data_IF_391092694782
#
_entry.id   IF_391092694782
#
_cell.length_a   1.000
_cell.length_b   1.000
_cell.length_c   1.000
_cell.angle_alpha   90.00
_cell.angle_beta   90.00
_cell.angle_gamma   90.00
#
_symmetry.space_group_name_H-M   'P 1'
#
loop_
_entity.id
_entity.type
_entity.pdbx_description
1 polymer ?
#
# COMPACT_ATOMS: atom_id res chain seq x y z
N UNK A 1 -34.39 3.55 -12.04
CA UNK A 1 -32.91 3.70 -11.53
C UNK A 1 -32.46 2.69 -10.70
N UNK A 2 -30.84 2.13 -10.46
CA UNK A 2 -30.31 1.50 -9.55
C UNK A 2 -30.86 2.51 -8.17
N UNK A 3 -30.85 1.88 -6.96
CA UNK A 3 -31.35 2.41 -5.87
C UNK A 3 -29.55 2.80 -5.25
N UNK A 4 -28.77 2.31 -5.47
CA UNK A 4 -27.00 2.46 -5.20
C UNK A 4 -26.51 3.02 -5.98
N UNK A 5 -26.98 3.44 -7.52
CA UNK A 5 -26.06 3.81 -7.89
C UNK A 5 -25.76 5.66 -7.72
N UNK A 6 -24.92 5.95 -7.64
CA UNK A 6 -24.29 7.14 -7.46
C UNK A 6 -24.53 8.16 -8.64
N UNK A 7 -25.44 9.54 -8.63
CA UNK A 7 -25.37 10.59 -9.93
C UNK A 7 -25.01 11.76 -9.20
N UNK A 8 -23.76 11.93 -9.26
CA UNK A 8 -23.69 13.28 -8.64
C UNK A 8 -22.30 13.97 -9.82
N UNK A 9 -23.13 15.47 -10.05
CA UNK A 9 -22.73 16.19 -10.48
C UNK A 9 -21.42 16.56 -10.67
N UNK A 10 -20.97 16.45 -9.42
CA UNK A 10 -19.68 16.87 -9.39
C UNK A 10 -18.35 16.21 -9.15
N UNK A 11 -17.21 16.56 -10.05
CA UNK A 11 -16.18 16.39 -10.44
C UNK A 11 -15.01 15.82 -9.98
N UNK A 12 -14.45 15.02 -9.75
CA UNK A 12 -12.73 14.74 -9.42
C UNK A 12 -12.13 15.81 -8.50
N UNK A 13 -12.23 17.02 -9.16
CA UNK A 13 -11.45 18.02 -8.57
C UNK A 13 -11.77 18.77 -7.52
N UNK A 14 -13.81 18.32 -7.14
CA UNK A 14 -14.26 18.93 -6.22
C UNK A 14 -14.32 18.23 -4.98
N UNK A 15 -13.71 16.83 -5.22
CA UNK A 15 -13.39 16.24 -3.54
C UNK A 15 -11.92 16.37 -3.38
N UNK A 16 -11.66 17.46 -3.78
CA UNK A 16 -10.26 17.52 -3.13
C UNK A 16 -10.32 18.13 -1.93
N UNK A 17 -9.19 16.92 -1.36
CA UNK A 17 -9.62 17.45 0.27
C UNK A 17 -10.82 16.92 1.28
N UNK A 18 -11.99 16.62 0.46
CA UNK A 18 -13.14 16.29 1.78
C UNK A 18 -13.65 14.73 0.88
N UNK A 19 -14.33 14.11 1.23
CA UNK A 19 -15.02 13.06 0.84
C UNK A 19 -16.56 13.39 0.21
N UNK A 20 -17.03 12.37 -0.38
CA UNK A 20 -18.23 12.30 -0.92
C UNK A 20 -19.35 12.99 -0.12
N UNK A 21 -19.52 13.04 1.25
CA UNK A 21 -20.11 13.59 1.75
C UNK A 21 -19.71 14.88 2.32
N UNK A 22 -18.56 15.33 2.30
CA UNK A 22 -18.34 16.38 2.81
C UNK A 22 -17.26 16.35 4.09
N UNK A 23 -17.07 14.87 4.09
CA UNK A 23 -15.72 15.23 5.57
C UNK A 23 -14.59 15.68 5.09
N UNK A 24 -13.68 15.74 5.91
CA UNK A 24 -12.45 16.26 5.71
C UNK A 24 -11.65 14.92 5.25
N UNK A 25 -10.73 14.96 4.14
CA UNK A 25 -10.25 13.89 4.18
C UNK A 25 -9.57 13.12 4.85
N UNK A 26 -8.74 13.90 5.59
CA UNK A 26 -7.89 13.19 6.71
C UNK A 26 -8.38 13.08 8.00
N UNK A 27 -9.79 13.64 8.09
CA UNK A 27 -10.63 12.86 9.10
C UNK A 27 -11.18 11.80 8.88
N UNK A 28 -11.68 11.27 7.72
CA UNK A 28 -11.63 9.78 7.09
C UNK A 28 -10.55 8.84 7.25
N UNK A 29 -9.45 9.47 6.61
CA UNK A 29 -8.47 8.51 6.80
C UNK A 29 -8.22 7.95 8.16
N UNK A 30 -8.29 9.26 9.08
CA UNK A 30 -7.96 8.62 10.61
C UNK A 30 -9.35 7.51 10.85
N UNK A 31 -10.77 7.95 10.80
CA UNK A 31 -11.73 7.35 10.83
C UNK A 31 -11.54 5.65 10.47
N UNK A 32 -10.98 5.16 9.56
CA UNK A 32 -10.95 4.31 8.73
C UNK A 32 -9.79 3.35 9.28
N UNK A 33 -8.42 3.80 9.31
CA UNK A 33 -7.32 3.17 10.34
C UNK A 33 -8.21 2.93 11.70
N UNK A 34 -8.60 3.65 12.43
CA UNK A 34 -9.31 3.82 13.69
C UNK A 34 -10.46 2.05 13.86
N UNK A 35 -11.09 2.36 12.90
CA UNK A 35 -12.48 1.32 12.80
C UNK A 35 -11.39 -0.28 12.13
N UNK A 36 -11.13 0.25 11.82
CA UNK A 36 -10.42 -1.37 10.84
C UNK A 36 -9.23 -1.52 11.87
N UNK A 37 -8.82 -1.14 12.74
CA UNK A 37 -8.19 -1.40 13.94
C UNK A 37 -8.59 -2.15 15.41
N UNK A 38 -9.85 -1.59 14.97
CA UNK A 38 -11.00 -2.18 16.29
C UNK A 38 -12.04 -3.39 16.13
N UNK A 39 -11.74 -3.91 14.77
CA UNK A 39 -12.46 -4.55 13.97
C UNK A 39 -13.98 -4.42 13.49
N UNK A 40 -14.32 -3.30 13.23
CA UNK A 40 -15.74 -2.49 12.92
C UNK A 40 -15.89 -2.39 11.62
N UNK A 41 -16.17 -3.52 11.01
CA UNK A 41 -16.32 -3.46 9.65
C UNK A 41 -17.25 -2.74 8.78
N UNK A 42 -18.57 -2.98 9.71
CA UNK A 42 -19.50 -1.71 8.93
C UNK A 42 -19.07 -0.42 8.91
N UNK A 43 -18.57 0.39 10.00
CA UNK A 43 -17.78 1.28 9.96
C UNK A 43 -16.78 1.78 8.65
N UNK A 44 -16.08 0.45 8.94
CA UNK A 44 -14.78 0.57 8.02
C UNK A 44 -15.36 0.58 6.21
N UNK A 45 -16.11 -0.16 6.24
CA UNK A 45 -16.96 -0.32 4.70
C UNK A 45 -17.24 1.24 4.57
N UNK A 46 -18.10 1.29 5.73
CA UNK A 46 -18.43 2.92 5.12
C UNK A 46 -17.80 3.82 4.67
N UNK A 47 -16.14 3.86 5.90
CA UNK A 47 -15.74 5.26 5.24
C UNK A 47 -14.46 4.67 4.03
N UNK A 48 -14.51 3.42 3.93
CA UNK A 48 -13.75 2.98 2.33
C UNK A 48 -14.71 3.42 1.24
N UNK A 49 -15.76 3.27 1.65
CA UNK A 49 -17.16 4.03 0.01
C UNK A 49 -17.27 5.12 0.04
N UNK A 50 -17.20 5.96 1.17
CA UNK A 50 -16.38 7.33 0.87
C UNK A 50 -15.57 7.81 0.24
N UNK A 51 -13.86 7.04 0.29
CA UNK A 51 -13.40 7.50 -0.44
C UNK A 51 -13.32 6.63 -1.94
N UNK A 52 -13.88 5.97 -1.92
CA UNK A 52 -14.86 5.41 -3.48
C UNK A 52 -15.41 6.28 -4.38
N UNK A 53 -16.39 6.74 -3.29
CA UNK A 53 -17.42 7.74 -4.17
C UNK A 53 -16.60 9.30 -4.52
N UNK A 54 -15.85 9.33 -3.79
CA UNK A 54 -14.82 10.52 -3.95
C UNK A 54 -13.70 10.48 -5.06
N UNK A 55 -13.52 9.07 -5.36
CA UNK A 55 -12.27 8.73 -6.18
C UNK A 55 -11.02 8.80 -5.73
N UNK A 56 -11.14 8.74 -4.15
CA UNK A 56 -9.69 8.90 -3.56
C UNK A 56 -8.60 7.13 -3.17
N UNK A 57 -8.95 6.81 -4.57
CA UNK A 57 -8.18 5.42 -4.30
C UNK A 57 -6.94 5.26 -3.83
N UNK A 58 -5.83 6.23 -4.49
CA UNK A 58 -4.71 6.40 -4.20
C UNK A 58 -4.79 6.33 -2.40
N UNK A 59 -5.20 6.87 -1.89
CA UNK A 59 -5.63 7.44 -0.51
C UNK A 59 -5.94 5.74 0.34
N UNK A 60 -6.80 5.24 -0.33
CA UNK A 60 -7.31 4.06 0.13
C UNK A 60 -6.19 3.02 0.33
N UNK A 61 -5.34 2.74 -0.85
CA UNK A 61 -4.49 2.18 -0.86
C UNK A 61 -3.22 2.13 -0.40
N UNK A 62 -2.87 3.76 0.35
CA UNK A 62 -2.17 4.03 1.00
C UNK A 62 -2.50 2.98 2.38
N UNK A 63 -3.57 3.96 3.07
CA UNK A 63 -4.43 3.05 4.01
C UNK A 63 -4.41 1.47 4.28
N UNK A 64 -4.72 0.66 3.27
CA UNK A 64 -4.38 -0.55 3.30
C UNK A 64 -3.05 -1.11 3.28
N UNK A 65 -1.95 -0.64 2.47
CA UNK A 65 -0.73 -0.63 2.70
C UNK A 65 -0.20 -0.93 4.42
N UNK A 66 -0.51 0.85 4.53
CA UNK A 66 -0.23 0.94 5.98
C UNK A 66 -0.55 -0.07 7.21
N UNK A 67 -1.84 -0.34 7.49
CA UNK A 67 -2.38 -1.30 8.17
C UNK A 67 -1.56 -2.61 8.19
N UNK A 68 -1.52 -2.78 6.66
CA UNK A 68 -0.98 -4.03 6.35
C UNK A 68 -0.01 -4.01 7.28
N UNK A 69 1.21 -3.56 7.17
CA UNK A 69 3.02 -3.08 7.22
C UNK A 69 2.74 -2.82 8.68
N UNK A 70 1.96 -1.70 9.34
CA UNK A 70 2.27 -1.42 11.04
C UNK A 70 1.17 -1.79 11.94
N UNK A 71 0.63 -2.53 11.31
CA UNK A 71 -0.76 -3.32 12.62
C UNK A 71 -1.11 -4.54 12.34
N UNK A 72 -0.76 -5.29 11.41
CA UNK A 72 -0.99 -6.49 10.99
C UNK A 72 0.58 -7.58 11.04
N UNK A 73 0.88 -6.86 10.16
CA UNK A 73 2.59 -7.64 9.70
C UNK A 73 2.34 -8.92 9.70
N UNK A 74 3.46 -9.81 11.15
CA UNK A 74 3.29 -11.38 11.67
C UNK A 74 2.29 -11.50 11.78
N UNK A 75 1.28 -11.11 12.09
CA UNK A 75 -0.32 -11.03 12.41
C UNK A 75 -0.90 -11.93 11.21
N UNK A 76 -0.80 -11.74 10.13
CA UNK A 76 -0.95 -12.20 9.09
C UNK A 76 0.21 -12.15 7.42
N UNK A 77 1.30 -13.11 7.72
CA UNK A 77 2.50 -12.71 7.17
C UNK A 77 2.33 -13.04 5.47
N UNK A 78 1.33 -13.77 5.11
CA UNK A 78 0.81 -13.95 4.18
C UNK A 78 0.04 -12.88 3.13
N UNK A 79 -0.79 -11.89 3.73
CA UNK A 79 -1.43 -10.60 3.04
C UNK A 79 -0.66 -10.06 2.13
N UNK A 80 0.16 -9.92 2.11
CA UNK A 80 0.93 -8.87 0.99
C UNK A 80 0.71 -9.56 -0.16
N UNK A 81 1.13 -10.86 -0.31
CA UNK A 81 0.76 -11.76 -1.36
C UNK A 81 -0.93 -11.72 -2.05
N UNK A 82 -1.54 -11.04 -1.01
CA UNK A 82 -2.99 -11.56 -1.17
C UNK A 82 -3.33 -9.79 -1.57
N UNK A 83 -3.11 -8.95 -1.13
CA UNK A 83 -2.90 -7.57 -1.49
C UNK A 83 -2.58 -6.85 -2.51
N UNK A 84 -1.69 -7.51 -3.16
CA UNK A 84 -0.50 -7.55 -4.78
C UNK A 84 -1.20 -8.24 -5.63
N UNK A 85 -2.16 -9.44 -5.54
CA UNK A 85 -3.02 -10.19 -6.28
C UNK A 85 -4.54 -9.23 -6.64
N UNK A 86 -4.89 -8.64 -5.17
CA UNK A 86 -6.15 -7.40 -5.22
C UNK A 86 -5.43 -6.28 -5.91
N UNK A 87 -4.72 -5.65 -6.01
CA UNK A 87 -4.29 -4.29 -6.69
C UNK A 87 -4.08 -5.01 -7.73
N UNK A 88 -3.52 -5.99 -8.36
CA UNK A 88 -3.52 -6.25 -9.75
C UNK A 88 -5.32 -6.53 -10.11
N UNK A 89 -5.96 -6.71 -9.84
CA UNK A 89 -7.55 -6.69 -10.44
C UNK A 89 -7.87 -5.77 -10.28
N UNK A 90 -7.37 -4.33 -9.33
CA UNK A 90 -8.25 -3.31 -9.48
C UNK A 90 -7.46 -2.79 -10.54
N UNK A 91 -6.18 -2.57 -10.89
CA UNK A 91 -5.21 -2.02 -12.14
C UNK A 91 -6.03 -2.50 -13.27
N UNK A 92 -6.17 -4.07 -13.48
CA UNK A 92 -7.02 -4.62 -14.78
C UNK A 92 -8.08 -3.68 -15.07
N UNK A 93 -9.15 -3.53 -14.11
CA UNK A 93 -10.55 -2.80 -13.92
C UNK A 93 -10.18 -1.49 -14.28
N UNK A 94 -8.90 -0.52 -13.93
CA UNK A 94 -9.12 0.67 -14.10
C UNK A 94 -8.87 0.71 -15.38
N UNK A 95 -7.69 -0.22 -15.91
CA UNK A 95 -7.20 0.57 -17.35
C UNK A 95 -8.35 -0.12 -18.75
N UNK A 96 -9.34 -0.84 -18.18
CA UNK A 96 -10.72 -1.38 -18.99
C UNK A 96 -11.42 -0.28 -19.19
N UNK A 97 -11.04 0.73 -19.55
CA UNK A 97 -11.90 1.66 -20.07
C UNK A 97 -12.35 2.93 -19.21
N UNK A 98 -11.30 3.04 -17.81
CA UNK A 98 -11.70 4.15 -16.90
C UNK A 98 -10.61 4.86 -16.53
N UNK A 99 -9.59 4.57 -17.42
CA UNK A 99 -8.14 5.56 -17.06
C UNK A 99 -8.99 7.00 -17.70
N UNK A 100 -8.42 8.02 -17.17
CA UNK A 100 -8.65 9.40 -16.91
C UNK A 100 -9.97 9.67 -15.98
N UNK A 101 -11.19 8.80 -15.75
CA UNK A 101 -12.45 8.65 -14.97
C UNK A 101 -12.52 7.76 -14.21
N UNK A 102 -11.12 7.97 -13.58
CA UNK A 102 -11.37 6.88 -11.83
C UNK A 102 -12.56 7.10 -11.00
N UNK A 103 -13.42 8.32 -10.88
CA UNK A 103 -14.23 8.60 -10.51
C UNK A 103 -14.97 7.61 -10.77
N UNK A 104 -15.81 7.50 -12.13
CA UNK A 104 -16.87 6.35 -12.40
C UNK A 104 -16.93 4.84 -12.02
N UNK A 105 -15.39 4.48 -11.25
CA UNK A 105 -15.25 2.92 -10.83
C UNK A 105 -15.97 2.75 -9.55
N UNK A 106 -16.83 4.66 -8.70
CA UNK A 106 -17.78 4.56 -7.77
C UNK A 106 -18.83 3.27 -8.13
N UNK A 107 -19.43 3.37 -9.53
CA UNK A 107 -20.48 2.61 -9.66
C UNK A 107 -20.21 1.08 -9.99
N UNK A 108 -18.89 0.87 -10.16
CA UNK A 108 -18.32 -0.08 -10.61
C UNK A 108 -18.65 -1.74 -9.61
N UNK A 109 -19.39 -2.44 -9.78
CA UNK A 109 -19.98 -3.48 -8.92
C UNK A 109 -18.58 -4.27 -8.11
N UNK A 110 -17.69 -4.47 -9.00
CA UNK A 110 -16.52 -5.71 -8.82
C UNK A 110 -15.35 -4.34 -8.27
N UNK A 111 -15.53 -3.03 -8.03
CA UNK A 111 -14.66 -2.25 -7.88
C UNK A 111 -15.37 -2.17 -5.89
N UNK A 112 -16.61 -2.26 -5.47
CA UNK A 112 -17.48 -2.40 -4.59
C UNK A 112 -16.79 -3.39 -3.68
N UNK A 113 -16.96 -4.33 -4.44
CA UNK A 113 -17.11 -5.83 -3.75
C UNK A 113 -15.35 -6.16 -3.56
N UNK A 114 -14.41 -5.74 -4.23
CA UNK A 114 -12.99 -5.92 -4.35
C UNK A 114 -12.09 -5.31 -2.97
N UNK A 115 -13.07 -3.87 -3.10
CA UNK A 115 -12.55 -2.78 -1.27
C UNK A 115 -13.49 -3.32 -0.14
N UNK A 116 -14.63 -3.75 -0.38
CA UNK A 116 -15.72 -4.12 0.38
C UNK A 116 -14.50 -5.73 1.36
N UNK A 117 -14.17 -6.46 0.46
CA UNK A 117 -13.65 -7.88 0.47
C UNK A 117 -11.97 -7.39 1.47
N UNK A 118 -11.24 -6.45 1.01
CA UNK A 118 -9.67 -6.20 1.45
C UNK A 118 -10.07 -5.57 2.45
N UNK A 119 -11.18 -4.41 2.96
CA UNK A 119 -11.55 -4.02 4.42
C UNK A 119 -12.09 -5.07 5.03
N UNK A 120 -12.55 -6.19 5.10
CA UNK A 120 -12.83 -7.35 5.71
C UNK A 120 -12.03 -7.96 6.37
N UNK A 121 -11.11 -8.72 5.24
CA UNK A 121 -9.63 -9.14 5.24
C UNK A 121 -9.07 -8.24 6.15
N UNK A 122 -8.59 -6.72 5.93
CA UNK A 122 -8.06 -6.07 7.13
C UNK A 122 -8.57 -5.82 8.61
N UNK A 123 -10.18 -6.08 8.88
CA UNK A 123 -10.68 -6.13 9.76
C UNK A 123 -10.05 -7.65 10.90
N UNK A 124 -10.47 -8.71 10.35
CA UNK A 124 -10.29 -9.84 10.64
C UNK A 124 -9.17 -10.21 10.43
N UNK A 125 -7.89 -9.36 10.67
CA UNK A 125 -6.52 -10.22 10.35
C UNK A 125 -6.40 -9.94 11.28
N UNK A 126 -4.91 -10.93 12.16
CA UNK A 126 -4.75 -10.53 13.75
C UNK A 126 -3.92 -9.34 13.80
N UNK A 127 -4.09 -8.22 15.05
CA UNK A 127 -3.27 -7.30 14.58
C UNK A 127 -2.50 -7.62 16.17
N UNK A 128 -1.23 -7.10 15.80
CA UNK A 128 -0.43 -7.08 16.35
C UNK A 128 0.45 -5.82 17.23
N UNK A 129 1.08 -5.17 17.81
CA UNK A 129 1.79 -4.80 18.75
C UNK A 129 2.13 -3.47 17.16
N UNK A 130 1.83 -2.35 17.64
CA UNK A 130 2.14 -1.84 15.93
C UNK A 130 4.00 -0.96 16.24
N UNK A 131 3.87 -0.78 14.77
CA UNK A 131 5.34 -0.21 14.60
C UNK A 131 6.00 0.73 15.76
N UNK A 132 7.21 1.34 15.95
CA UNK A 132 6.98 2.62 16.93
C UNK A 132 7.76 2.91 15.50
N UNK A 133 7.86 4.22 15.29
CA UNK A 133 8.62 4.98 14.62
C UNK A 133 10.16 5.51 15.11
N UNK A 134 10.83 4.49 15.07
CA UNK A 134 12.15 4.98 14.92
C UNK A 134 13.10 6.47 14.98
N UNK A 135 12.90 7.23 15.99
CA UNK A 135 13.65 8.59 15.27
C UNK A 135 15.41 8.45 15.76
N UNK A 136 15.93 8.98 14.74
CA UNK A 136 17.40 9.37 13.91
C UNK A 136 17.45 10.74 14.83
N UNK A 137 18.19 11.19 15.48
CA UNK A 137 18.81 12.38 16.31
C UNK A 137 19.60 12.78 15.22
N UNK A 138 19.68 14.63 15.56
CA UNK A 138 20.81 15.18 14.36
C UNK A 138 22.03 14.85 14.44
N UNK A 139 22.60 14.56 15.62
CA UNK A 139 23.62 14.30 15.96
C UNK A 139 24.22 12.88 15.25
N UNK A 140 23.69 12.19 15.21
CA UNK A 140 23.55 10.74 14.46
C UNK A 140 24.45 10.53 13.54
N UNK A 141 24.28 12.04 12.70
CA UNK A 141 25.30 11.70 11.62
C UNK A 141 26.64 12.17 11.58
N UNK A 142 26.72 12.32 13.16
CA UNK A 142 28.47 12.77 13.51
C UNK A 142 28.89 11.40 13.83
N UNK A 143 30.44 11.59 13.26
CA UNK A 143 31.22 10.11 13.38
C UNK A 143 31.60 9.96 15.12
N UNK A 144 31.36 11.27 15.67
CA UNK A 144 31.93 10.63 17.48
C UNK A 144 30.61 9.92 17.84
N UNK A 145 29.56 10.34 17.66
CA UNK A 145 28.11 10.04 18.53
C UNK A 145 27.74 8.35 17.54
N UNK A 146 28.02 8.73 16.20
CA UNK A 146 27.94 6.93 15.71
C UNK A 146 28.70 6.34 15.99
N UNK A 147 29.54 6.43 16.75
CA UNK A 147 30.61 5.33 16.87
C UNK A 147 30.45 4.39 18.09
N UNK A 148 29.69 4.77 19.13
CA UNK A 148 28.82 3.87 20.15
C UNK A 148 27.71 3.19 19.53
N UNK A 149 27.10 3.31 18.08
CA UNK A 149 26.11 2.35 18.03
C UNK A 149 26.71 1.28 16.62
N UNK A 150 28.18 1.68 16.34
CA UNK A 150 28.98 0.61 15.52
C UNK A 150 29.32 -0.56 16.40
N UNK A 151 28.73 -1.75 16.20
CA UNK A 151 29.02 -3.42 16.47
C UNK A 151 29.81 -4.24 15.80
N UNK A 152 29.79 -3.85 14.53
CA UNK A 152 30.01 -5.20 13.32
C UNK A 152 31.42 -5.09 13.69
N UNK A 153 32.40 -6.17 14.20
CA UNK A 153 33.91 -6.29 14.51
C UNK A 153 34.55 -6.56 13.00
N UNK A 154 33.73 -6.61 11.72
CA UNK A 154 34.47 -6.26 10.47
C UNK A 154 33.83 -4.77 9.77
N UNK A 155 34.76 -4.36 8.76
CA UNK A 155 33.93 -3.71 8.21
C UNK A 155 33.78 -4.12 6.90
N UNK A 156 34.11 -5.91 6.53
CA UNK A 156 33.92 -6.50 4.92
C UNK A 156 32.27 -6.88 4.32
N UNK A 157 31.66 -6.70 5.67
CA UNK A 157 30.14 -7.46 5.66
C UNK A 157 29.28 -6.88 4.41
N UNK A 158 29.92 -5.51 3.97
CA UNK A 158 29.43 -5.28 2.99
C UNK A 158 29.45 -5.79 1.63
N UNK A 159 30.72 -6.72 0.99
CA UNK A 159 31.41 -6.99 -0.14
C UNK A 159 30.36 -7.70 -0.60
N UNK A 160 29.40 -8.39 -0.11
CA UNK A 160 28.56 -9.42 -0.68
C UNK A 160 27.03 -8.90 -1.65
N UNK A 161 26.52 -7.69 -1.07
CA UNK A 161 25.72 -6.94 -1.50
C UNK A 161 25.79 -5.22 -2.04
N UNK A 162 27.24 -4.93 -2.03
CA UNK A 162 27.45 -3.84 -2.34
C UNK A 162 27.97 -3.80 -3.71
N UNK A 163 27.01 -3.05 -4.88
CA UNK A 163 27.88 -2.84 -5.73
C UNK A 163 29.07 -1.74 -6.48
N UNK A 164 30.07 -1.71 -7.56
CA UNK A 164 30.82 -1.17 -7.59
C UNK A 164 30.77 0.34 -7.39
N UNK A 165 29.12 0.95 -8.07
CA UNK A 165 28.89 2.46 -8.13
C UNK A 165 28.19 3.02 -6.80
N UNK A 166 28.28 2.54 -6.13
CA UNK A 166 27.45 2.02 -4.92
C UNK A 166 27.77 3.46 -3.94
N UNK A 167 27.07 4.33 -3.21
CA UNK A 167 27.80 5.16 -2.88
C UNK A 167 28.65 5.10 -1.60
N UNK A 168 29.80 5.63 -1.46
CA UNK A 168 31.07 4.92 -0.06
C UNK A 168 30.55 5.47 0.95
N UNK A 169 29.31 6.66 1.24
CA UNK A 169 29.03 7.90 1.95
C UNK A 169 28.14 6.07 3.09
N UNK A 170 27.62 5.37 2.74
CA UNK A 170 26.52 4.35 3.13
C UNK A 170 27.64 2.76 3.76
N UNK A 171 28.77 2.82 3.51
CA UNK A 171 29.65 1.51 3.86
C UNK A 171 29.69 1.24 4.61
N UNK A 172 29.59 2.28 6.15
CA UNK A 172 29.73 1.58 7.25
C UNK A 172 28.25 1.38 7.84
N UNK A 173 26.86 2.23 7.34
CA UNK A 173 25.76 1.79 7.96
C UNK A 173 25.30 0.80 7.09
N UNK A 174 25.41 0.39 5.90
CA UNK A 174 25.48 -0.73 5.58
C UNK A 174 25.85 -2.08 5.94
N UNK A 175 27.53 -1.75 6.54
CA UNK A 175 28.08 -2.57 6.88
C UNK A 175 27.72 -3.32 8.67
N UNK A 176 26.93 -2.18 8.98
CA UNK A 176 26.34 -2.77 10.39
C UNK A 176 25.01 -3.32 9.95
N UNK A 177 24.32 -3.03 9.18
CA UNK A 177 23.19 -3.48 8.66
C UNK A 177 22.82 -4.76 8.34
N UNK A 178 23.67 -4.89 7.79
CA UNK A 178 24.00 -6.59 7.22
C UNK A 178 24.84 -7.36 8.88
N UNK A 179 25.36 -6.98 9.30
CA UNK A 179 26.03 -7.53 10.38
C UNK A 179 24.57 -7.91 11.48
N UNK A 180 23.67 -6.58 11.54
CA UNK A 180 22.42 -7.16 12.07
C UNK A 180 21.52 -8.06 11.47
N UNK A 181 22.04 -8.10 10.23
CA UNK A 181 20.85 -9.22 10.05
C UNK A 181 21.57 -10.72 10.56
N UNK A 182 22.83 -10.99 10.21
CA UNK A 182 23.15 -12.06 10.44
C UNK A 182 22.81 -11.83 12.11
N UNK A 183 22.72 -11.47 13.04
CA UNK A 183 22.83 -12.02 14.58
C UNK A 183 21.29 -11.34 14.63
N UNK A 184 20.70 -11.51 13.85
CA UNK A 184 19.00 -11.49 13.98
C UNK A 184 18.50 -10.46 14.55
N UNK A 185 19.06 -9.63 14.86
CA UNK A 185 18.89 -7.99 15.63
C UNK A 185 17.91 -7.11 14.82
N UNK A 186 16.25 -7.75 15.03
CA UNK A 186 15.26 -7.19 14.62
C UNK A 186 15.44 -5.49 14.56
N UNK A 187 15.25 -4.97 15.48
CA UNK A 187 15.80 -3.52 16.16
C UNK A 187 16.65 -2.65 15.88
N UNK A 188 17.84 -3.14 15.97
CA UNK A 188 19.22 -2.14 15.26
C UNK A 188 19.04 -2.89 13.43
N UNK A 189 18.55 -3.63 12.85
CA UNK A 189 18.32 -3.38 11.74
C UNK A 189 17.27 -2.49 11.30
N UNK A 190 16.00 -2.22 11.85
CA UNK A 190 15.12 -1.27 11.81
C UNK A 190 16.01 0.76 12.06
N UNK A 191 17.01 0.49 12.79
CA UNK A 191 17.47 1.55 13.23
C UNK A 191 18.21 2.08 11.84
N UNK A 192 19.09 0.94 11.46
CA UNK A 192 20.15 1.30 10.13
C UNK A 192 19.59 1.42 8.97
N UNK A 193 18.43 0.74 8.75
CA UNK A 193 17.55 1.33 7.95
C UNK A 193 16.82 2.91 8.30
N UNK A 194 16.60 3.25 8.90
CA UNK A 194 15.86 4.63 9.37
C UNK A 194 16.89 5.71 9.26
N UNK A 195 18.52 5.33 10.03
CA UNK A 195 19.84 5.79 9.27
C UNK A 195 19.57 6.66 8.00
N UNK A 196 19.75 5.03 7.45
CA UNK A 196 20.03 5.56 5.75
C UNK A 196 18.91 6.43 4.84
N UNK A 197 17.69 6.63 5.52
CA UNK A 197 16.32 7.01 4.70
C UNK A 197 16.33 8.58 5.46
N UNK A 198 16.84 9.07 6.59
CA UNK A 198 17.17 10.48 7.07
C UNK A 198 17.77 11.48 6.37
N UNK A 199 19.56 10.16 6.54
CA UNK A 199 20.96 10.34 5.56
C UNK A 199 20.15 11.00 4.39
N UNK A 200 19.74 10.21 3.30
CA UNK A 200 19.41 10.32 1.95
C UNK A 200 18.45 11.62 2.06
N UNK A 201 17.80 11.91 2.90
CA UNK A 201 17.11 13.30 2.77
C UNK A 201 17.41 14.43 3.16
N UNK A 202 18.33 14.11 4.06
CA UNK A 202 19.09 15.26 4.56
C UNK A 202 20.34 15.83 3.08
N UNK A 203 20.62 14.63 2.69
CA UNK A 203 21.66 15.02 1.46
C UNK A 203 21.11 15.30 0.33
N UNK A 204 20.08 15.76 -0.26
CA UNK A 204 18.99 15.69 -0.97
C UNK A 204 18.73 17.02 -0.63
N UNK A 205 18.14 17.69 1.01
CA UNK A 205 17.99 19.00 0.89
C UNK A 205 19.03 19.37 0.89
N UNK A 206 20.80 19.36 0.77
CA UNK A 206 21.64 20.09 0.80
C UNK A 206 21.79 19.62 -1.09
N UNK A 207 21.04 19.29 -1.85
CA UNK A 207 21.26 19.31 -3.12
C UNK A 207 22.36 17.99 -3.41
N UNK A 208 22.68 16.98 -2.38
CA UNK A 208 23.79 16.00 -3.10
C UNK A 208 23.04 15.22 -2.87
N UNK A 209 22.33 14.85 -3.75
CA UNK A 209 21.29 13.29 -3.67
C UNK A 209 22.63 11.95 -4.15
N UNK A 210 22.22 10.90 -3.02
CA UNK A 210 22.55 9.35 -3.46
C UNK A 210 22.03 8.90 -4.42
N UNK A 211 23.42 8.17 -5.02
CA UNK A 211 22.35 7.13 -6.36
C UNK A 211 22.85 6.08 -6.16
N UNK A 212 22.58 5.07 -6.09
CA UNK A 212 23.50 3.57 -5.95
C UNK A 212 23.02 3.02 -7.72
N UNK A 213 23.73 1.93 -7.69
CA UNK A 213 24.18 1.19 -9.31
C UNK A 213 22.13 0.66 -9.16
N UNK A 214 22.29 0.07 -10.52
CA UNK A 214 21.12 -0.33 -11.18
C UNK A 214 20.71 -2.00 -10.27
N UNK A 215 19.57 -2.05 -9.44
CA UNK A 215 19.12 -3.23 -9.51
C UNK A 215 18.22 -3.85 -10.28
N UNK A 216 18.37 -5.07 -10.47
CA UNK A 216 17.65 -5.75 -11.82
C UNK A 216 15.58 -5.90 -11.59
N UNK A 217 15.37 -5.74 -10.17
CA UNK A 217 14.01 -6.72 -8.98
C UNK A 217 13.20 -5.20 -9.27
N UNK A 218 13.75 -3.82 -9.95
CA UNK A 218 13.57 -2.57 -9.61
C UNK A 218 12.57 -1.93 -10.56
N UNK A 219 11.58 -1.67 -10.60
CA UNK A 219 10.37 -2.00 -11.52
C UNK A 219 9.27 -0.55 -11.45
N UNK A 220 10.13 0.62 -11.31
CA UNK A 220 9.87 2.33 -11.21
C UNK A 220 10.17 2.99 -12.62
N UNK A 221 9.73 4.59 -12.30
CA UNK A 221 10.31 5.09 -13.13
C UNK A 221 11.30 5.34 -13.36
N UNK A 222 12.12 5.12 -14.18
CA UNK A 222 13.55 5.70 -14.65
C UNK A 222 14.14 6.86 -13.47
N UNK A 223 13.65 8.00 -13.29
CA UNK A 223 13.92 9.16 -12.20
C UNK A 223 14.35 8.83 -10.96
N UNK A 224 13.70 7.53 -10.45
CA UNK A 224 14.18 6.79 -9.38
C UNK A 224 14.66 5.10 -8.94
N UNK A 225 15.00 4.72 -10.57
CA UNK A 225 15.82 3.65 -10.59
C UNK A 225 17.61 3.55 -9.56
N UNK A 226 17.81 4.75 -9.82
CA UNK A 226 18.90 4.38 -9.02
C UNK A 226 19.15 5.60 -7.46
N UNK A 227 17.57 5.03 -6.63
CA UNK A 227 17.18 5.76 -4.79
C UNK A 227 18.18 4.89 -4.17
N UNK A 228 18.82 4.81 -3.53
CA UNK A 228 19.78 3.98 -2.28
C UNK A 228 18.67 2.97 -1.83
N UNK A 229 17.61 3.69 -1.67
CA UNK A 229 16.84 2.64 -0.76
C UNK A 229 16.68 1.12 -1.06
N UNK A 230 17.11 0.76 -3.00
CA UNK A 230 17.32 -0.22 -3.37
C UNK A 230 18.23 -1.14 -2.83
N UNK A 231 19.68 -0.57 -2.29
CA UNK A 231 20.72 -1.66 -2.05
C UNK A 231 19.85 -2.09 -0.56
N UNK A 232 19.19 -1.38 0.39
CA UNK A 232 18.33 -1.84 1.59
C UNK A 232 17.92 -3.24 1.11
N UNK A 233 16.53 -3.14 -0.02
CA UNK A 233 16.12 -4.58 -0.58
C UNK A 233 16.68 -5.18 -0.95
N UNK A 234 18.03 -5.41 -1.79
CA UNK A 234 18.92 -6.55 -2.13
C UNK A 234 18.97 -6.74 -0.58
N UNK A 235 20.15 -6.26 0.24
CA UNK A 235 20.17 -6.42 1.62
C UNK A 235 19.10 -7.87 2.30
N UNK A 236 17.75 -7.45 2.18
CA UNK A 236 16.49 -8.18 2.48
C UNK A 236 16.72 -9.51 2.00
N UNK A 237 16.78 -9.19 0.49
CA UNK A 237 16.99 -10.40 0.08
C UNK A 237 17.89 -11.28 0.07
N UNK A 238 18.78 -10.89 0.33
CA UNK A 238 19.93 -11.68 0.59
C UNK A 238 20.10 -12.72 1.13
N UNK A 239 19.39 -11.85 2.98
CA UNK A 239 19.36 -12.78 3.56
C UNK A 239 17.95 -13.14 3.91
N UNK A 240 17.12 -13.41 2.58
CA UNK A 240 15.76 -14.07 3.00
C UNK A 240 16.01 -15.84 2.72
N UNK A 241 15.95 -16.80 3.65
CA UNK A 241 16.18 -18.42 3.53
C UNK A 241 15.27 -19.08 2.45
N UNK A 242 14.55 -19.00 2.90
CA UNK A 242 12.95 -20.15 2.61
C UNK A 242 11.97 -19.10 1.02
N UNK A 243 11.95 -19.89 0.21
CA UNK A 243 11.08 -19.82 -0.89
C UNK A 243 9.86 -18.99 -0.45
N UNK A 244 9.26 -19.30 0.90
CA UNK A 244 7.78 -18.91 1.50
C UNK A 244 7.95 -17.12 1.12
N UNK A 245 9.29 -17.24 2.20
CA UNK A 245 9.62 -16.04 3.07
C UNK A 245 9.86 -14.57 1.53
N UNK A 246 10.87 -15.41 0.61
CA UNK A 246 10.98 -14.94 -0.75
C UNK A 246 10.07 -14.24 -1.45
N UNK A 247 8.90 -15.41 -1.46
CA UNK A 247 7.51 -14.89 -2.14
C UNK A 247 7.03 -13.49 -1.60
N UNK A 248 6.88 -13.75 -0.01
CA UNK A 248 6.37 -12.48 0.72
C UNK A 248 7.13 -11.74 -0.01
N UNK A 249 8.21 -11.30 0.61
CA UNK A 249 8.88 -10.09 0.27
C UNK A 249 9.27 -9.75 -0.68
N UNK A 250 8.59 -10.28 -2.03
CA UNK A 250 8.58 -9.95 -2.71
C UNK A 250 7.41 -9.43 -3.53
N UNK A 251 6.37 -9.81 -2.88
CA UNK A 251 5.25 -8.98 -2.80
C UNK A 251 5.07 -8.21 -2.20
N UNK A 252 5.57 -7.85 -1.20
CA UNK A 252 6.24 -6.21 -0.10
C UNK A 252 6.82 -5.27 -0.55
N UNK A 253 7.30 -5.49 -1.69
CA UNK A 253 7.99 -4.95 -2.49
C UNK A 253 7.54 -4.03 -3.71
N UNK A 254 6.86 -4.90 -4.39
CA UNK A 254 5.73 -4.91 -5.25
C UNK A 254 4.88 -3.29 -4.77
N UNK A 255 4.35 -3.82 -3.41
CA UNK A 255 3.44 -2.87 -2.79
C UNK A 255 4.42 -2.31 -2.78
N UNK A 256 5.66 -1.88 -2.20
CA UNK A 256 6.50 -1.09 -2.20
C UNK A 256 6.72 0.04 -3.38
N UNK A 257 6.32 -0.55 -4.13
CA UNK A 257 6.93 0.21 -5.59
C UNK A 257 5.59 1.04 -6.26
N UNK A 258 4.45 0.80 -5.83
CA UNK A 258 3.40 1.58 -5.95
C UNK A 258 3.44 2.46 -5.83
N UNK A 259 3.09 3.22 -7.34
CA UNK A 259 3.46 5.00 -7.54
C UNK A 259 4.41 5.38 -6.85
N UNK A 260 5.85 4.73 -6.69
CA UNK A 260 6.97 4.95 -5.47
C UNK A 260 7.88 6.58 -6.89
N UNK A 261 8.12 7.28 -5.79
CA UNK A 261 8.82 8.78 -5.44
C UNK A 261 9.85 8.49 -4.25
N UNK A 262 10.71 9.39 -3.94
CA UNK A 262 11.98 9.37 -3.04
C UNK A 262 10.96 9.86 -1.55
N UNK A 263 9.94 10.11 -1.66
CA UNK A 263 8.87 10.69 -0.45
C UNK A 263 8.27 9.34 0.56
N UNK A 264 8.56 8.01 -0.55
CA UNK A 264 7.51 6.67 -0.19
C UNK A 264 8.24 5.99 0.24
N UNK A 265 9.54 6.21 0.35
CA UNK A 265 10.48 4.74 1.04
C UNK A 265 10.08 5.58 2.87
N UNK A 266 10.39 7.05 3.43
CA UNK A 266 9.97 7.47 5.04
C UNK A 266 8.16 7.06 4.86
N UNK A 267 7.04 7.14 3.49
CA UNK A 267 6.21 7.11 3.93
C UNK A 267 5.62 5.40 4.22
N UNK A 268 6.38 4.79 4.05
CA UNK A 268 6.04 3.24 3.45
C UNK A 268 7.25 2.76 4.21
N UNK A 269 8.11 2.68 5.26
CA UNK A 269 8.93 2.47 5.81
C UNK A 269 8.34 1.28 6.51
N UNK A 270 7.07 1.22 7.30
CA UNK A 270 6.58 -0.47 8.06
C UNK A 270 6.37 -0.86 7.04
N UNK A 271 6.57 -0.97 5.76
CA UNK A 271 6.65 -2.37 4.87
C UNK A 271 8.33 -2.95 4.85
N UNK A 272 9.11 -1.93 5.45
CA UNK A 272 11.02 -2.18 5.75
C UNK A 272 10.64 -2.81 6.87
N UNK A 273 10.23 -2.46 7.38
CA UNK A 273 10.20 -3.14 9.10
C UNK A 273 9.51 -4.60 9.34
N UNK A 274 8.38 -5.02 8.69
CA UNK A 274 8.07 -5.92 8.12
C UNK A 274 8.77 -7.18 7.56
N UNK A 275 9.48 -6.22 6.17
CA UNK A 275 10.60 -7.24 5.99
C UNK A 275 12.11 -7.62 6.51
N UNK A 276 12.09 -7.00 7.47
CA UNK A 276 12.94 -7.37 8.60
C UNK A 276 12.65 -8.11 9.23
N UNK A 277 11.43 -7.99 10.38
CA UNK A 277 10.64 -9.01 10.56
C UNK A 277 10.71 -10.51 9.94
N UNK A 278 10.72 -10.39 8.73
CA UNK A 278 10.43 -11.61 8.11
C UNK A 278 11.39 -12.16 7.75
N UNK A 279 12.57 -11.89 8.25
CA UNK A 279 13.64 -12.27 7.78
C UNK A 279 14.66 -12.62 9.40
N UNK A 280 14.20 -12.02 10.29
CA UNK A 280 14.99 -11.77 11.82
C UNK A 280 13.95 -12.44 12.55
N UNK A 281 12.80 -12.46 12.74
CA UNK A 281 12.27 -13.86 13.52
C UNK A 281 11.63 -14.73 12.73
N UNK A 282 11.27 -15.86 13.83
CA UNK A 282 10.38 -17.24 13.90
C UNK A 282 9.32 -16.92 13.13
N UNK A 283 8.71 -17.34 12.39
CA UNK A 283 7.27 -17.19 11.80
C UNK A 283 6.69 -18.44 11.32
N UNK A 284 4.84 -18.68 11.90
CA UNK A 284 4.59 -19.83 11.49
C UNK A 284 3.93 -19.58 10.03
N UNK A 285 4.21 -20.19 8.96
CA UNK A 285 3.14 -19.86 7.44
C UNK A 285 1.84 -20.57 7.57
N UNK A 286 1.61 -21.39 8.33
CA UNK A 286 0.45 -21.90 8.06
C UNK A 286 -0.93 -21.53 8.35
N UNK A 287 -0.43 -20.14 9.04
CA UNK A 287 -2.08 -19.42 9.25
C UNK A 287 -2.98 -19.19 7.87
N UNK A 288 -3.82 -19.23 7.69
CA UNK A 288 -5.23 -18.74 6.95
C UNK A 288 -4.84 -17.35 6.36
N UNK A 289 -4.58 -16.66 5.01
CA UNK A 289 -4.55 -15.26 4.59
C UNK A 289 -6.59 -14.43 4.97
N UNK A 290 -7.37 -15.48 4.84
CA UNK A 290 -8.81 -15.45 4.92
C UNK A 290 -9.73 -15.58 5.97
N UNK A 291 -9.94 -15.41 6.99
CA UNK A 291 -10.30 -16.21 7.91
C UNK A 291 -12.24 -15.18 8.01
N UNK A 292 -12.72 -16.79 8.34
CA UNK A 292 -14.24 -16.25 8.24
C UNK A 292 -14.69 -15.80 6.93
N UNK A 293 -14.42 -16.73 5.43
CA UNK A 293 -15.02 -16.47 4.19
C UNK A 293 -16.69 -15.96 4.36
N UNK A 294 -17.15 -17.13 4.93
CA UNK A 294 -18.53 -16.95 5.21
C UNK A 294 -19.23 -15.62 5.33
N UNK A 295 -18.89 -14.82 6.58
CA UNK A 295 -19.31 -13.60 7.10
C UNK A 295 -18.84 -12.64 5.88
N UNK A 296 -17.23 -12.50 5.18
CA UNK A 296 -17.52 -11.22 4.07
C UNK A 296 -18.03 -11.74 3.09
N UNK A 297 -18.29 -12.53 2.45
CA UNK A 297 -19.54 -12.99 1.70
C UNK A 297 -20.62 -12.28 2.19
N UNK A 298 -21.39 -12.40 3.15
CA UNK A 298 -22.35 -11.83 3.53
C UNK A 298 -22.23 -10.42 3.46
N UNK A 299 -20.85 -10.06 4.06
CA UNK A 299 -20.99 -8.20 3.67
C UNK A 299 -20.89 -7.85 2.79
N UNK A 300 -20.21 -8.55 1.60
CA UNK A 300 -20.29 -8.24 0.22
C UNK A 300 -21.56 -8.10 -0.25
N UNK A 301 -22.49 -9.49 0.18
CA UNK A 301 -24.09 -9.19 -0.43
C UNK A 301 -24.68 -7.67 -0.04
N UNK A 302 -24.36 -7.11 1.46
CA UNK A 302 -25.35 -6.18 1.91
C UNK A 302 -24.16 -4.81 1.70
N UNK A 303 -23.58 -4.69 0.98
CA UNK A 303 -22.35 -3.57 0.42
C UNK A 303 -23.04 -2.46 -0.19
N UNK A 304 -24.11 -2.62 -1.36
CA UNK A 304 -24.96 -1.73 -1.60
C UNK A 304 -25.84 -1.14 -0.60
N UNK A 305 -26.01 -1.11 0.74
CA UNK A 305 -26.91 -0.17 1.89
C UNK A 305 -25.66 0.73 2.21
N UNK A 306 -24.89 0.17 2.29
CA UNK A 306 -23.88 1.44 2.84
C UNK A 306 -23.71 2.94 1.39
N UNK A 307 -23.71 1.69 0.12
CA UNK A 307 -23.84 3.28 -0.59
C UNK A 307 -25.01 3.85 -0.63
N UNK A 308 -25.81 3.56 -0.92
CA UNK A 308 -27.52 3.61 -0.23
C UNK A 308 -27.47 4.93 0.66
N UNK A 309 -26.65 4.71 1.83
CA UNK A 309 -26.26 5.64 2.87
C UNK A 309 -25.68 6.78 2.49
N UNK A 310 -24.50 6.48 1.76
CA UNK A 310 -23.74 7.66 1.59
C UNK A 310 -24.30 8.69 0.15
N UNK A 311 -25.21 7.79 -0.68
CA UNK A 311 -26.19 8.51 -2.41
C UNK A 311 -26.95 9.51 -1.63
N UNK A 312 -27.50 9.36 -0.37
CA UNK A 312 -28.03 10.60 0.66
C UNK A 312 -27.54 12.13 0.15
N UNK A 313 -26.42 12.24 -0.04
CA UNK A 313 -25.49 13.15 0.25
C UNK A 313 -24.70 13.58 -1.45
N UNK A 314 -25.78 13.31 -2.33
CA UNK A 314 -25.27 13.21 -3.65
C UNK A 314 -25.70 14.59 -4.13
N UNK A 315 -25.23 15.30 -5.11
CA UNK A 315 -25.82 16.49 -5.81
C UNK A 315 -26.64 15.70 -7.14
N UNK A 316 -27.85 15.98 -7.41
CA UNK A 316 -28.61 15.90 -8.71
C UNK A 316 -28.26 17.45 -9.40
N UNK A 317 -28.61 17.00 -10.77
CA UNK A 317 -28.87 18.10 -11.53
C UNK A 317 -30.17 18.61 -11.32
N UNK A 318 -30.18 20.17 -11.48
CA UNK A 318 -31.36 20.68 -11.24
C UNK A 318 -32.88 20.35 -11.91
N UNK A 319 -32.59 19.52 -13.16
CA UNK A 319 -33.41 19.40 -14.19
C UNK A 319 -33.77 17.51 -14.23
N UNK A 320 -33.44 16.93 -12.86
CA UNK A 320 -33.65 15.52 -12.57
C UNK A 320 -35.26 15.20 -13.01
N UNK A 321 -35.85 16.50 -13.00
CA UNK A 321 -37.48 15.60 -13.02
C UNK A 321 -37.74 15.82 -14.96
N UNK A 322 -37.21 16.47 -15.46
CA UNK A 322 -37.09 16.59 -16.92
C UNK A 322 -36.91 15.07 -17.60
N UNK A 323 -35.28 14.20 -16.79
CA UNK A 323 -34.66 13.29 -17.89
C UNK A 323 -35.23 12.21 -16.51
N UNK A 324 -36.25 12.17 -16.79
CA UNK A 324 -36.82 10.58 -15.45
C UNK A 324 -36.89 9.51 -16.78
N UNK A 325 -37.22 10.42 -17.93
CA UNK A 325 -37.40 9.06 -18.85
C UNK A 325 -36.40 9.02 -20.12
N UNK A 326 -35.24 9.56 -19.40
CA UNK A 326 -34.13 9.20 -21.06
C UNK A 326 -33.62 7.87 -19.80
N UNK A 327 -33.39 7.16 -20.46
CA UNK A 327 -32.27 6.21 -19.79
C UNK A 327 -30.98 6.11 -20.49
N UNK A 328 -30.51 6.82 -19.88
CA UNK A 328 -28.90 6.99 -20.01
C UNK A 328 -28.42 6.34 -18.64
N UNK A 329 -28.44 4.63 -18.98
CA UNK A 329 -27.88 4.00 -18.58
C UNK A 329 -25.82 4.68 -19.14
N UNK A 330 -24.88 4.58 -18.08
CA UNK A 330 -23.97 4.73 -18.54
C UNK A 330 -23.40 3.96 -19.84
N UNK A 331 -23.64 4.72 -20.63
CA UNK A 331 -23.04 4.15 -22.12
C UNK A 331 -21.71 2.96 -21.91
N UNK A 332 -20.80 4.12 -21.00
CA UNK A 332 -19.61 3.15 -20.59
C UNK A 332 -19.64 1.89 -20.00
N UNK A 333 -20.88 1.93 -19.28
CA UNK A 333 -20.68 0.95 -18.37
C UNK A 333 -21.06 -0.76 -19.26
N UNK A 334 -22.21 -0.37 -20.10
CA UNK A 334 -22.83 -1.32 -20.90
C UNK A 334 -22.16 -1.84 -21.91
N UNK A 335 -20.86 -0.82 -22.89
CA UNK A 335 -20.20 -0.88 -23.12
C UNK A 335 -19.10 -1.82 -22.81
N UNK A 336 -18.53 -1.81 -21.39
CA UNK A 336 -17.47 -2.04 -20.97
C UNK A 336 -17.92 -3.77 -20.42
N UNK A 337 -19.17 -4.09 -20.38
CA UNK A 337 -19.84 -5.36 -19.89
C UNK A 337 -19.62 -6.18 -20.88
N UNK A 338 -20.23 -5.15 -22.33
CA UNK A 338 -20.34 -6.02 -23.64
C UNK A 338 -18.89 -6.30 -24.18
N UNK A 339 -17.67 -6.08 -24.01
CA UNK A 339 -16.57 -5.88 -24.13
C UNK A 339 -15.84 -6.99 -23.46
N UNK A 340 -16.08 -7.51 -22.06
CA UNK A 340 -16.13 -8.61 -21.12
C UNK A 340 -16.58 -9.62 -21.73
N UNK A 341 -17.90 -9.38 -22.01
CA UNK A 341 -18.48 -10.84 -22.95
C UNK A 341 -17.91 -11.55 -23.65
N UNK A 342 -17.48 -10.37 -24.27
CA UNK A 342 -16.93 -10.36 -26.07
C UNK A 342 -15.38 -11.89 -25.80
N UNK A 343 -14.70 -10.66 -25.07
CA UNK A 343 -13.32 -11.52 -24.48
C UNK A 343 -13.47 -13.12 -23.83
N UNK A 344 -14.38 -12.92 -22.99
CA UNK A 344 -14.92 -14.41 -22.16
C UNK A 344 -15.17 -15.58 -23.68
N UNK A 345 -15.98 -14.81 -24.73
CA UNK A 345 -16.54 -15.95 -26.03
C UNK A 345 -15.13 -15.74 -26.77
N UNK A 346 -14.24 -15.23 -26.90
CA UNK A 346 -12.78 -15.22 -28.01
C UNK A 346 -11.80 -16.06 -26.81
N UNK A 347 -11.55 -16.04 -25.78
CA UNK A 347 -10.75 -16.75 -24.42
C UNK A 347 -11.45 -18.15 -24.52
N UNK A 348 -12.58 -18.56 -25.11
CA UNK A 348 -12.84 -20.34 -25.03
C UNK A 348 -12.17 -20.79 -26.66
N UNK A 349 -11.11 -21.05 -26.46
CA UNK A 349 -10.76 -21.60 -28.00
C UNK A 349 -9.41 -22.87 -27.79
#
# INVERSE_FOLDING_TARGET
>A
MNADEINDIREKKDFTGISFSGYKKSDVKKQLIHNINNNKIEESCYWSAELICSGHFLELWEIIIFISSKHIHLGNPKLPIYLNLRFSNFKTILQNGYNDNEIQLRNNKKIRLLFCEIICVLCLSTKKPSFENIKIEKDAFDMVSISSKIKAPSILYHTEVYKKDDPKELFIPINELIYNFKEKNTLLCCYWIEWIIEFDIMCRKKKTPLKCEYRDFVNVNDNFKKDIIWIIWDIIFYFSENDICKKILTNILELFMIKYNFSMKKRRRNLLYFAVELVTELIDYNQDIIKDKSNIENIKDKINIIYKTIKKNEHAPKTSYLFNNLESKSNLDKTIEKLDKMKSIMNIK
#
